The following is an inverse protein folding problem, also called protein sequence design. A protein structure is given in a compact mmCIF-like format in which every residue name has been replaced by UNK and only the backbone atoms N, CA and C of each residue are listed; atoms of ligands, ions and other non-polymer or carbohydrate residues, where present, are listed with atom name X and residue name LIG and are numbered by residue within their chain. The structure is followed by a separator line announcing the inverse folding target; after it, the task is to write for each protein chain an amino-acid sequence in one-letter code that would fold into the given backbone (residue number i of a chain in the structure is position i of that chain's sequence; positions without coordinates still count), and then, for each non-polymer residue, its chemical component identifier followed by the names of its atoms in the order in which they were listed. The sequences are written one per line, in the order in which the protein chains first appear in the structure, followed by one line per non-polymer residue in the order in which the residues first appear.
data_IF_597642088168
#
_entry.id   IF_597642088168
#
_cell.length_a   1.000
_cell.length_b   1.000
_cell.length_c   1.000
_cell.angle_alpha   90.00
_cell.angle_beta   90.00
_cell.angle_gamma   90.00
#
_symmetry.space_group_name_H-M   'P 1'
#
loop_
_entity.id
_entity.type
_entity.pdbx_description
1 polymer ?
#
# COMPACT_ATOMS: atom_id res chain seq x y z
N UNK A 1 4.70 0.85 -7.88
CA UNK A 1 5.49 0.23 -9.17
C UNK A 1 6.58 1.17 -9.58
N UNK A 2 8.13 0.77 -9.95
CA UNK A 2 8.85 1.88 -10.62
C UNK A 2 9.09 1.93 -12.18
N UNK A 3 8.50 1.10 -12.76
CA UNK A 3 8.23 0.76 -14.42
C UNK A 3 7.75 0.06 -14.91
N UNK A 4 7.10 -0.14 -15.93
CA UNK A 4 6.16 -0.19 -17.09
C UNK A 4 5.01 -0.12 -16.78
N UNK A 5 4.27 -1.44 -17.76
CA UNK A 5 2.69 -1.50 -18.12
C UNK A 5 2.32 -2.79 -18.02
N UNK A 6 1.39 -3.48 -17.37
CA UNK A 6 0.46 -4.21 -17.41
C UNK A 6 -0.64 -4.50 -16.74
N UNK A 7 -1.42 -5.60 -16.46
CA UNK A 7 -2.71 -6.19 -16.05
C UNK A 7 -2.57 -6.44 -14.62
N UNK A 8 -3.35 -6.22 -14.32
CA UNK A 8 -3.52 -7.18 -12.78
C UNK A 8 -4.91 -7.95 -12.52
N UNK A 9 -4.37 -9.08 -12.42
CA UNK A 9 -5.60 -9.88 -12.48
C UNK A 9 -5.96 -10.00 -10.47
N UNK A 10 -6.94 -9.88 -9.80
CA UNK A 10 -7.01 -9.83 -8.46
C UNK A 10 -8.53 -10.51 -8.38
N UNK A 11 -8.83 -11.22 -7.80
CA UNK A 11 -10.05 -12.09 -7.26
C UNK A 11 -10.45 -12.18 -9.22
N UNK A 12 -11.62 -11.14 -8.72
CA UNK A 12 -12.53 -11.31 -10.04
C UNK A 12 -12.02 -9.78 -11.14
N UNK A 13 -11.61 -9.26 -10.57
CA UNK A 13 -11.31 -7.88 -11.04
C UNK A 13 -9.74 -7.72 -12.39
N UNK A 14 -9.97 -6.98 -13.30
CA UNK A 14 -8.77 -7.20 -14.34
C UNK A 14 -8.66 -5.11 -14.16
N UNK A 15 -7.63 -5.10 -13.89
CA UNK A 15 -7.02 -3.53 -13.77
C UNK A 15 -5.65 -3.01 -14.15
N UNK A 16 -6.03 -2.55 -15.31
CA UNK A 16 -4.76 -1.98 -16.07
C UNK A 16 -3.66 -0.91 -15.14
N UNK A 17 -2.47 -1.52 -15.03
CA UNK A 17 -1.42 -0.50 -14.12
C UNK A 17 -0.64 0.03 -15.00
N UNK A 18 0.52 1.18 -14.16
CA UNK A 18 1.43 1.71 -14.60
C UNK A 18 2.46 2.10 -13.79
N UNK A 19 3.47 2.74 -13.35
CA UNK A 19 4.11 3.14 -12.54
C UNK A 19 3.82 4.56 -11.58
N UNK A 20 4.16 3.86 -10.59
CA UNK A 20 3.52 4.95 -9.69
C UNK A 20 2.27 4.32 -8.79
N UNK A 21 1.52 3.26 -9.54
CA UNK A 21 0.20 2.05 -9.03
C UNK A 21 0.74 1.79 -7.52
N UNK A 22 -0.34 1.76 -7.03
CA UNK A 22 -0.10 0.84 -5.20
C UNK A 22 -1.73 0.05 -5.40
N UNK A 23 -0.91 -1.61 -4.81
CA UNK A 23 -2.32 -2.70 -4.54
C UNK A 23 -1.95 -2.89 -3.23
N UNK A 24 -3.05 -2.95 -2.41
CA UNK A 24 -3.51 -4.09 -1.43
C UNK A 24 -3.98 -5.83 -1.77
N UNK A 25 -2.84 -6.07 -1.33
CA UNK A 25 -3.06 -7.64 -1.67
C UNK A 25 -3.28 -8.32 -0.05
N UNK A 26 -4.14 -9.11 0.17
CA UNK A 26 -4.78 -9.47 1.26
C UNK A 26 -3.96 -11.52 1.04
N UNK A 27 -3.57 -12.63 2.05
CA UNK A 27 -3.18 -13.72 1.80
C UNK A 27 -4.17 -14.64 1.42
N UNK A 28 -5.56 -14.25 1.40
CA UNK A 28 -6.72 -15.01 0.79
C UNK A 28 -6.91 -14.63 -0.80
N UNK A 29 -6.15 -13.63 -1.12
CA UNK A 29 -6.69 -13.15 -2.18
C UNK A 29 -5.34 -14.14 -3.97
N UNK A 30 -6.84 -14.43 -4.73
CA UNK A 30 -5.98 -14.69 -5.52
C UNK A 30 -5.41 -13.96 -6.75
N UNK A 31 -4.38 -13.86 -7.20
CA UNK A 31 -3.67 -12.94 -7.86
C UNK A 31 -2.82 -13.16 -9.40
N UNK A 32 -2.67 -12.38 -9.85
CA UNK A 32 -1.54 -13.00 -11.19
C UNK A 32 -1.40 -11.54 -12.06
N UNK A 33 -0.60 -11.59 -12.42
CA UNK A 33 0.25 -10.41 -13.60
C UNK A 33 0.83 -10.92 -14.57
N UNK A 34 0.31 -9.80 -16.00
CA UNK A 34 0.22 -10.55 -17.34
C UNK A 34 1.07 -9.00 -17.41
N UNK A 35 2.53 -9.59 -17.87
CA UNK A 35 3.35 -8.15 -18.31
C UNK A 35 3.12 -7.66 -19.56
N UNK A 36 2.80 -6.47 -20.26
CA UNK A 36 2.83 -6.71 -21.30
C UNK A 36 4.45 -5.57 -21.73
N UNK A 37 5.50 -5.16 -20.87
CA UNK A 37 6.39 -4.85 -20.53
C UNK A 37 7.58 -4.67 -19.82
N UNK A 38 9.06 -5.25 -19.69
CA UNK A 38 9.56 -5.01 -18.66
C UNK A 38 9.34 -4.17 -17.71
N UNK A 39 8.88 -5.13 -16.53
CA UNK A 39 8.14 -4.19 -15.26
C UNK A 39 9.33 -4.15 -13.84
N UNK A 40 9.43 -3.69 -13.06
CA UNK A 40 9.62 -3.39 -11.64
C UNK A 40 8.82 -3.11 -10.84
N UNK A 41 8.41 -4.42 -9.88
CA UNK A 41 7.55 -4.53 -8.72
C UNK A 41 8.10 -4.55 -7.48
N UNK A 42 7.77 -3.40 -6.38
CA UNK A 42 8.14 -3.92 -4.84
C UNK A 42 7.34 -4.53 -4.40
N UNK A 43 7.30 -5.53 -3.66
CA UNK A 43 6.31 -6.18 -2.58
C UNK A 43 7.14 -5.92 -1.24
N UNK A 44 5.97 -5.14 -0.83
CA UNK A 44 6.18 -4.90 1.14
C UNK A 44 5.04 -6.17 1.37
N UNK A 45 5.89 -7.19 2.30
CA UNK A 45 5.40 -8.60 2.70
C UNK A 45 5.42 -7.91 4.18
N UNK A 46 4.39 -8.28 5.64
CA UNK A 46 4.37 -8.38 6.54
C UNK A 46 3.09 -9.21 7.35
N UNK A 47 3.41 -9.66 8.21
CA UNK A 47 1.89 -10.55 8.93
C UNK A 47 1.30 -9.28 9.81
N UNK A 48 -0.29 -9.79 10.18
CA UNK A 48 -0.41 -8.82 11.43
C UNK A 48 -0.13 -8.71 12.42
N UNK A 49 1.14 -9.74 13.05
CA UNK A 49 1.96 -9.94 14.66
C UNK A 49 3.36 -8.98 13.85
N UNK A 50 3.09 -8.53 13.07
CA UNK A 50 4.60 -7.02 12.72
C UNK A 50 3.78 -5.97 13.05
N UNK A 51 2.47 -5.89 13.02
CA UNK A 51 1.97 -4.51 13.15
C UNK A 51 1.81 -4.44 15.04
N UNK A 52 0.91 -5.57 15.24
CA UNK A 52 0.30 -5.82 17.26
C UNK A 52 1.68 -5.60 17.98
N UNK A 53 2.69 -6.41 17.78
CA UNK A 53 4.38 -6.22 18.20
C UNK A 53 4.45 -4.81 18.49
N UNK A 54 4.15 -3.59 17.81
CA UNK A 54 4.46 -2.17 17.15
C UNK A 54 3.35 -1.26 17.31
N UNK A 55 2.56 -1.55 18.03
CA UNK A 55 1.12 -0.98 18.41
C UNK A 55 1.66 0.23 19.72
N UNK A 56 2.52 -0.05 20.38
CA UNK A 56 2.70 0.84 21.49
C UNK A 56 3.62 2.20 20.11
N UNK A 57 3.85 2.18 19.38
CA UNK A 57 4.81 2.87 18.34
C UNK A 57 3.58 3.64 17.76
N UNK A 58 2.39 3.09 17.21
CA UNK A 58 1.10 3.45 16.79
C UNK A 58 0.74 5.11 16.91
N UNK A 59 0.61 6.01 16.80
CA UNK A 59 -0.25 6.69 16.67
C UNK A 59 -2.04 6.97 16.86
N UNK A 60 -2.24 7.23 17.66
CA UNK A 60 -3.68 7.13 18.34
C UNK A 60 -4.69 6.87 16.99
N UNK A 61 -4.45 7.70 15.96
CA UNK A 61 -5.33 7.43 14.28
C UNK A 61 -5.70 6.27 14.51
N UNK A 62 -4.21 5.45 14.20
CA UNK A 62 -4.62 4.38 13.50
C UNK A 62 -4.78 3.14 14.98
N UNK A 63 -5.56 3.10 15.78
CA UNK A 63 -6.26 2.46 16.53
C UNK A 63 -7.41 1.94 16.10
N UNK A 64 -8.38 2.95 15.34
CA UNK A 64 -9.76 2.81 14.82
C UNK A 64 -9.40 2.06 13.14
N UNK A 65 -8.76 2.72 12.36
CA UNK A 65 -8.21 2.54 11.04
C UNK A 65 -6.80 1.48 11.56
N UNK A 66 -6.78 0.74 11.64
CA UNK A 66 -5.29 0.17 11.47
C UNK A 66 -4.87 -0.49 10.15
N UNK A 67 -3.91 -0.90 10.02
CA UNK A 67 -3.10 -1.36 8.90
C UNK A 67 -3.57 -2.53 8.23
N UNK A 68 -4.20 -3.45 8.81
CA UNK A 68 -4.71 -4.91 9.38
C UNK A 68 -6.08 -4.57 8.81
N UNK A 69 -7.16 -3.67 9.51
CA UNK A 69 -8.90 -3.28 8.87
C UNK A 69 -8.28 -2.97 7.80
N UNK A 70 -7.67 -1.67 7.42
CA UNK A 70 -7.26 -1.35 6.05
C UNK A 70 -7.31 -2.83 4.56
N UNK A 71 -6.62 -3.03 5.47
CA UNK A 71 -6.05 -4.70 4.38
C UNK A 71 -7.18 -5.03 4.16
N UNK A 72 -7.81 -5.75 5.11
CA UNK A 72 -9.34 -6.43 4.82
C UNK A 72 -10.65 -5.58 3.93
N UNK A 73 -10.56 -4.58 4.52
CA UNK A 73 -11.36 -3.63 3.22
C UNK A 73 -11.47 -3.95 1.64
N UNK A 74 -12.55 -4.83 1.42
CA UNK A 74 -13.16 -5.24 0.10
C UNK A 74 -12.61 -4.43 -0.70
N UNK A 75 -13.75 -3.02 -0.84
CA UNK A 75 -13.64 -2.42 -2.05
C UNK A 75 -11.93 -2.12 -2.67
N UNK A 76 -10.77 -2.03 -1.52
CA UNK A 76 -9.73 -1.27 -1.43
C UNK A 76 -8.41 -2.22 -2.82
N UNK A 77 -9.55 -3.97 -3.04
CA UNK A 77 -8.91 -4.81 -3.69
C UNK A 77 -9.60 -5.26 -5.04
N UNK A 78 -10.88 -4.08 -5.06
CA UNK A 78 -11.11 -4.44 -6.50
C UNK A 78 -10.91 -3.09 -7.02
N UNK A 79 -10.07 -1.97 -6.96
CA UNK A 79 -10.05 -0.76 -7.46
C UNK A 79 -8.91 -0.18 -7.57
N UNK A 80 -8.19 0.30 -8.17
CA UNK A 80 -6.91 0.66 -8.81
C UNK A 80 -6.70 2.11 -7.87
N UNK A 81 -6.07 1.87 -6.45
CA UNK A 81 -5.69 3.58 -5.98
C UNK A 81 -4.82 4.01 -6.54
N UNK A 82 -5.54 5.31 -7.46
CA UNK A 82 -5.51 6.24 -7.87
C UNK A 82 -4.44 7.78 -6.65
N UNK A 83 -3.25 7.71 -6.84
CA UNK A 83 -2.40 8.33 -6.10
C UNK A 83 -2.39 9.54 -6.24
N UNK A 84 -2.61 10.79 -6.53
CA UNK A 84 -2.53 11.85 -6.49
C UNK A 84 -1.30 12.78 -6.35
N UNK A 85 -0.84 13.99 -6.69
CA UNK A 85 0.31 14.65 -6.51
C UNK A 85 -0.39 15.61 -5.02
N UNK A 86 0.72 15.72 -3.96
CA UNK A 86 2.30 15.60 -4.43
C UNK A 86 2.45 14.21 -3.59
N UNK A 87 1.41 13.08 -3.57
CA UNK A 87 1.34 11.61 -2.57
C UNK A 87 1.91 10.61 -3.34
N UNK A 88 2.18 10.97 -4.90
CA UNK A 88 2.68 10.06 -5.87
C UNK A 88 4.25 9.88 -5.16
N UNK A 89 4.65 11.05 -5.35
CA UNK A 89 6.47 11.36 -5.39
C UNK A 89 6.54 10.82 -3.48
N UNK A 90 5.82 11.19 -2.89
CA UNK A 90 6.30 10.93 -1.07
C UNK A 90 5.78 9.36 -1.35
N UNK A 91 5.26 8.23 -1.98
CA UNK A 91 4.66 6.87 -1.53
C UNK A 91 6.47 6.51 -2.48
N UNK A 92 6.83 7.05 -3.81
CA UNK A 92 8.10 6.53 -4.19
C UNK A 92 9.49 6.43 -3.43
N UNK A 93 9.29 7.64 -3.01
CA UNK A 93 10.29 8.20 -2.21
C UNK A 93 10.22 7.09 -0.51
N UNK A 94 9.41 6.93 0.03
CA UNK A 94 9.17 6.38 1.31
C UNK A 94 9.14 4.48 0.82
N UNK A 95 8.64 4.14 -0.36
CA UNK A 95 8.92 2.75 -0.91
C UNK A 95 10.91 2.45 -1.39
N UNK A 96 11.05 3.53 -1.56
CA UNK A 96 12.75 3.85 -2.03
C UNK A 96 13.83 3.62 -1.06
N UNK A 97 13.26 4.15 0.44
CA UNK A 97 14.11 4.59 1.64
C UNK A 97 13.76 3.18 2.40
N UNK A 98 12.42 2.32 2.13
CA UNK A 98 12.44 1.01 2.49
C UNK A 98 13.48 -0.44 1.88
N UNK A 99 13.64 0.03 0.54
CA UNK A 99 14.35 -0.59 -0.11
C UNK A 99 15.74 -0.52 0.38
N UNK A 100 16.17 0.46 0.36
CA UNK A 100 17.76 1.10 0.37
C UNK A 100 18.00 0.74 2.00
N UNK A 101 16.79 0.68 3.14
CA UNK A 101 17.19 0.30 4.61
C UNK A 101 16.84 -1.23 4.66
N UNK A 102 16.52 -1.77 3.34
CA UNK A 102 16.45 -3.32 3.25
C UNK A 102 17.73 -3.80 3.39
N UNK A 103 18.43 -3.44 1.99
CA UNK A 103 19.68 -3.68 2.37
C UNK A 103 20.90 -3.40 3.37
N UNK A 104 20.69 -2.89 4.31
CA UNK A 104 21.61 -3.23 5.67
C UNK A 104 20.90 -3.17 6.77
N UNK A 105 19.68 -3.66 7.10
CA UNK A 105 19.57 -3.80 8.64
C UNK A 105 18.24 -4.73 8.09
N UNK A 106 18.02 -5.33 9.31
CA UNK A 106 17.02 -5.88 9.56
C UNK A 106 15.39 -5.37 9.56
N UNK A 107 14.40 -5.53 8.90
CA UNK A 107 13.37 -4.48 8.68
C UNK A 107 12.23 -4.76 9.81
N UNK A 108 12.21 -6.43 10.34
CA UNK A 108 11.11 -7.22 11.14
C UNK A 108 10.94 -6.19 12.21
N UNK A 109 11.97 -5.80 12.99
CA UNK A 109 12.44 -5.14 14.17
C UNK A 109 12.17 -2.87 14.01
N UNK A 110 12.36 -2.63 13.19
CA UNK A 110 12.92 -1.38 12.81
C UNK A 110 11.83 -0.33 13.03
N UNK A 111 11.69 0.43 13.80
CA UNK A 111 11.11 1.26 13.97
C UNK A 111 11.32 2.18 12.95
N UNK A 112 12.14 2.57 12.18
CA UNK A 112 12.25 3.36 11.06
C UNK A 112 11.60 2.98 9.78
N UNK A 113 11.69 1.25 9.81
CA UNK A 113 10.52 0.80 9.05
C UNK A 113 9.29 0.74 8.83
N UNK A 114 9.15 0.44 10.27
CA UNK A 114 7.27 0.51 11.03
C UNK A 114 6.80 2.07 10.56
N UNK A 115 7.66 3.19 10.94
CA UNK A 115 6.80 4.57 10.63
C UNK A 115 6.79 4.69 8.75
N UNK A 116 7.92 4.36 8.09
CA UNK A 116 7.77 4.28 6.41
C UNK A 116 6.53 3.43 6.16
N UNK A 117 6.10 2.55 7.20
CA UNK A 117 5.35 1.82 6.15
C UNK A 117 3.65 2.09 7.10
N UNK A 118 3.97 3.06 8.43
CA UNK A 118 2.51 3.81 8.49
C UNK A 118 2.25 4.96 7.35
N UNK A 119 3.39 5.93 6.96
CA UNK A 119 2.85 6.25 5.85
C UNK A 119 2.41 6.33 4.74
N UNK A 120 2.80 5.26 4.65
CA UNK A 120 1.84 4.78 3.39
C UNK A 120 0.65 4.37 3.62
N UNK A 121 0.19 3.62 5.05
CA UNK A 121 -0.81 3.49 5.32
C UNK A 121 -1.72 5.03 5.85
N UNK A 122 -1.07 6.16 6.17
CA UNK A 122 -1.70 7.28 6.01
C UNK A 122 -2.18 7.91 4.90
N UNK A 123 -1.44 7.55 4.03
CA UNK A 123 -1.76 8.28 2.72
C UNK A 123 -2.86 7.26 2.14
N UNK A 124 -3.08 6.10 2.18
CA UNK A 124 -3.86 5.57 1.71
C UNK A 124 -5.44 6.18 2.84
N UNK A 125 -5.14 6.05 3.86
CA UNK A 125 -6.12 6.90 4.43
C UNK A 125 -7.24 7.93 4.20
N UNK A 126 -6.21 9.05 3.85
CA UNK A 126 -6.32 10.57 3.23
C UNK A 126 -7.15 10.16 1.79
N UNK A 127 -6.36 9.52 1.03
CA UNK A 127 -7.05 9.30 -0.38
C UNK A 127 -8.80 8.59 -0.11
N UNK A 128 -9.23 7.64 0.98
CA UNK A 128 -10.41 7.34 1.51
C UNK A 128 -10.72 8.44 1.96
N UNK A 129 -10.88 9.40 2.83
CA UNK A 129 -11.66 10.39 3.36
C UNK A 129 -11.78 11.06 2.09
N UNK A 130 -11.20 11.42 1.48
CA UNK A 130 -11.27 12.67 -0.05
C UNK A 130 -12.37 12.06 -0.82
N UNK A 131 -12.26 10.71 -0.98
CA UNK A 131 -13.64 9.89 -1.58
C UNK A 131 -14.82 10.07 -0.72
N UNK A 132 -14.99 9.68 0.73
CA UNK A 132 -15.85 9.82 1.72
C UNK A 132 -16.73 11.34 1.22
N UNK A 133 -15.90 12.15 1.16
CA UNK A 133 -16.23 13.38 1.41
C UNK A 133 -16.65 14.37 -0.49
N UNK A 134 -16.20 13.30 -0.97
CA UNK A 134 -17.16 13.68 -2.76
C UNK A 134 -18.38 12.77 -2.65
N UNK A 135 -18.34 11.44 -2.10
CA UNK A 135 -19.36 11.28 -2.24
C UNK A 135 -21.04 11.99 -1.75
N UNK A 136 -20.91 12.81 -0.57
CA UNK A 136 -21.42 13.16 -0.32
C UNK A 136 -22.27 14.56 -0.39
N UNK A 137 -21.39 14.90 -1.40
CA UNK A 137 -21.97 16.27 -2.45
C UNK A 137 -22.34 15.80 -3.45
N UNK A 138 -23.09 14.93 -4.29
CA UNK A 138 -24.12 14.85 -4.40
C UNK A 138 -25.77 14.77 -4.42
#
# INVERSE_FOLDING_TARGET
MHSGRSIHHLNNHIMPYEAGDLFLIAPREFHSFTMETMTHFTYIKFTESYFESKRHLAPDEFKIGSPEILMEMKWLKEVKICIGEPCNNILKSTVNNLIAYSQHKNIGASPIAYYQLLSIFGMIREILKDRNTSVHKE
#
